data_IF_226886226357
#
_entry.id   IF_226886226357
#
_cell.length_a   1.000
_cell.length_b   1.000
_cell.length_c   1.000
_cell.angle_alpha   90.00
_cell.angle_beta   90.00
_cell.angle_gamma   90.00
#
_symmetry.space_group_name_H-M   'P 1'
#
loop_
_entity.id
_entity.type
_entity.pdbx_description
1 polymer ?
#
# COMPACT_ATOMS: atom_id res chain seq x y z
N UNK A 1 -12.40 13.61 -15.58
CA UNK A 1 -11.47 13.17 -16.24
C UNK A 1 -9.79 12.76 -15.83
N UNK A 2 -9.63 11.60 -16.12
CA UNK A 2 -8.37 11.41 -15.25
C UNK A 2 -7.11 11.69 -15.86
N UNK A 3 -6.05 11.84 -14.87
CA UNK A 3 -5.21 13.05 -14.86
C UNK A 3 -3.81 11.63 -15.86
N UNK A 4 -3.58 12.71 -16.55
CA UNK A 4 -1.90 11.78 -17.10
C UNK A 4 -1.56 10.98 -16.39
N UNK A 5 -0.95 9.92 -16.48
CA UNK A 5 -0.28 8.91 -16.04
C UNK A 5 0.58 9.69 -15.98
N UNK A 6 1.39 9.46 -14.69
CA UNK A 6 2.76 9.75 -14.42
C UNK A 6 3.57 8.87 -15.05
N UNK A 7 4.61 9.76 -15.82
CA UNK A 7 5.84 8.67 -16.85
C UNK A 7 6.22 7.39 -15.87
N UNK A 8 6.41 7.10 -14.77
CA UNK A 8 6.49 6.28 -14.34
C UNK A 8 5.14 5.02 -13.68
N UNK A 9 4.74 4.15 -14.46
CA UNK A 9 3.68 3.28 -13.60
C UNK A 9 4.56 2.61 -12.91
N UNK A 10 5.16 3.28 -11.62
CA UNK A 10 5.65 2.54 -10.89
C UNK A 10 5.07 3.36 -9.30
N UNK A 11 5.12 2.41 -8.00
CA UNK A 11 4.47 3.15 -6.71
C UNK A 11 6.26 3.73 -6.22
N UNK A 12 6.06 4.94 -5.84
CA UNK A 12 7.07 5.82 -5.35
C UNK A 12 7.19 5.52 -3.19
N UNK A 13 7.30 4.78 -2.77
CA UNK A 13 7.76 4.13 -1.44
C UNK A 13 8.32 5.09 -0.96
N UNK A 14 7.63 5.88 0.48
CA UNK A 14 8.58 7.03 1.13
C UNK A 14 8.18 6.78 2.77
N UNK A 15 9.18 6.89 3.26
CA UNK A 15 8.63 6.53 5.00
C UNK A 15 7.86 7.57 6.00
N UNK A 16 6.58 6.58 6.21
CA UNK A 16 5.59 7.55 6.66
C UNK A 16 5.86 8.25 7.67
N UNK A 17 5.47 9.85 7.80
CA UNK A 17 6.37 10.90 8.75
C UNK A 17 5.28 11.04 9.27
N UNK A 18 4.71 10.75 10.25
CA UNK A 18 3.93 11.07 10.95
C UNK A 18 4.25 10.91 12.73
N UNK A 19 3.69 11.51 14.00
CA UNK A 19 4.06 11.34 15.45
C UNK A 19 3.38 9.63 15.76
N UNK A 20 2.33 9.43 15.02
CA UNK A 20 2.13 8.11 15.20
C UNK A 20 1.80 6.75 13.82
N UNK A 21 2.58 7.73 12.73
CA UNK A 21 2.55 6.67 11.36
C UNK A 21 3.84 6.13 11.57
N UNK A 22 3.71 4.35 11.21
CA UNK A 22 4.61 3.66 11.28
C UNK A 22 4.57 3.21 9.51
N UNK A 23 5.64 2.55 9.35
CA UNK A 23 6.38 2.08 7.99
C UNK A 23 6.13 2.60 6.55
N UNK A 24 5.55 2.92 5.64
CA UNK A 24 5.93 3.53 4.43
C UNK A 24 4.77 3.61 3.52
N UNK A 25 4.32 4.83 3.12
CA UNK A 25 3.55 5.32 2.40
C UNK A 25 3.88 4.83 0.78
N UNK A 26 3.07 4.91 -0.21
CA UNK A 26 3.03 4.48 -1.50
C UNK A 26 2.14 5.59 -2.72
N UNK A 27 2.64 6.03 -2.90
CA UNK A 27 2.66 7.14 -4.21
C UNK A 27 2.40 6.41 -5.70
N UNK A 28 1.70 6.89 -6.26
CA UNK A 28 1.59 6.87 -7.26
C UNK A 28 1.24 8.37 -8.39
N UNK A 29 2.37 9.03 -8.95
CA UNK A 29 2.60 10.38 -8.92
C UNK A 29 3.03 11.45 -7.09
N UNK A 30 1.95 11.86 -7.97
CA UNK A 30 1.25 12.89 -6.40
C UNK A 30 0.24 12.13 -5.52
N UNK A 31 -0.38 10.98 -5.75
CA UNK A 31 -1.47 10.45 -5.19
C UNK A 31 -1.38 9.10 -4.12
N UNK A 32 -1.38 9.46 -2.38
CA UNK A 32 -0.86 8.54 -1.65
C UNK A 32 -2.60 7.52 -1.84
N UNK A 33 -1.91 6.14 -2.81
CA UNK A 33 -2.24 5.02 -3.38
C UNK A 33 -2.57 3.97 -2.37
N UNK A 34 -1.06 3.93 -1.19
CA UNK A 34 -1.03 2.85 -0.18
C UNK A 34 -0.58 3.14 0.71
N UNK A 35 -0.53 2.54 2.20
CA UNK A 35 0.25 2.45 3.28
C UNK A 35 0.18 1.56 3.49
N UNK A 36 1.84 1.24 4.00
CA UNK A 36 2.09 -0.42 4.93
C UNK A 36 2.14 0.22 5.92
N UNK A 37 1.16 0.32 7.04
CA UNK A 37 1.48 0.41 8.68
C UNK A 37 1.61 -0.90 9.40
N UNK A 38 2.67 -0.53 10.33
CA UNK A 38 3.34 -1.83 11.49
C UNK A 38 1.67 -1.89 12.44
N UNK A 39 1.36 -3.33 12.57
CA UNK A 39 0.44 -3.99 13.39
C UNK A 39 0.96 -3.95 14.68
N UNK A 40 1.12 -3.35 16.03
CA UNK A 40 1.73 -3.72 16.88
C UNK A 40 0.95 -4.48 17.63
N UNK A 41 -0.15 -4.66 17.56
CA UNK A 41 -1.40 -5.67 18.15
C UNK A 41 -0.95 -7.19 18.26
N UNK A 42 -0.90 -7.33 16.23
CA UNK A 42 -0.88 -8.29 15.83
C UNK A 42 0.88 -8.98 16.11
N UNK A 43 1.41 -8.18 16.06
CA UNK A 43 2.85 -8.39 16.24
C UNK A 43 3.09 -9.36 17.77
N UNK A 44 2.39 -8.88 18.76
CA UNK A 44 2.78 -9.64 19.91
C UNK A 44 2.81 -11.06 20.00
N UNK A 45 3.61 -11.73 20.29
CA UNK A 45 3.78 -12.90 20.31
C UNK A 45 4.25 -13.53 18.33
N UNK A 46 4.33 -12.99 17.97
CA UNK A 46 4.63 -13.72 16.65
C UNK A 46 5.90 -13.02 16.35
N UNK A 47 6.65 -14.20 15.87
CA UNK A 47 8.38 -14.23 15.08
C UNK A 47 8.62 -13.44 14.18
N UNK A 48 8.14 -12.53 13.47
CA UNK A 48 8.35 -11.54 12.82
C UNK A 48 7.01 -10.63 13.05
N UNK A 49 7.47 -8.91 12.57
CA UNK A 49 6.30 -8.00 12.74
C UNK A 49 5.51 -7.99 11.75
N UNK A 50 4.04 -7.22 11.83
CA UNK A 50 3.32 -8.01 11.32
C UNK A 50 2.76 -6.75 10.60
N UNK A 51 2.32 -6.15 9.33
CA UNK A 51 1.77 -5.23 8.49
C UNK A 51 0.47 -5.22 8.07
N UNK A 52 -0.13 -4.31 8.28
CA UNK A 52 -1.12 -4.22 7.33
C UNK A 52 -1.39 -3.23 5.91
N UNK A 53 -1.64 -3.38 4.93
CA UNK A 53 -1.53 -2.80 3.88
C UNK A 53 -2.69 -1.70 3.63
N UNK A 54 -2.79 -0.95 3.64
CA UNK A 54 -4.06 -0.13 3.28
C UNK A 54 -3.96 0.47 2.17
N UNK A 55 -4.90 0.14 0.99
CA UNK A 55 -5.22 0.73 -0.35
C UNK A 55 -6.39 1.48 -0.16
N UNK A 56 -6.11 2.65 -1.12
CA UNK A 56 -7.20 3.79 -1.43
C UNK A 56 -7.42 3.79 -2.88
N UNK A 57 -6.97 2.50 -3.57
CA UNK A 57 -8.05 2.57 -5.09
C UNK A 57 -9.28 2.22 -4.87
N UNK A 58 -10.19 3.33 -5.56
CA UNK A 58 -11.15 2.95 -5.86
C UNK A 58 -11.59 1.60 -6.67
N UNK A 59 -12.87 0.99 -5.68
CA UNK A 59 -13.18 -0.70 -6.21
C UNK A 59 -12.17 -1.74 -5.51
N UNK A 60 -11.19 -1.09 -4.53
CA UNK A 60 -10.15 -2.27 -4.20
C UNK A 60 -10.77 -2.59 -2.67
N UNK A 61 -10.62 -3.67 -2.33
CA UNK A 61 -10.89 -3.66 -0.56
C UNK A 61 -9.91 -2.77 -0.20
N UNK A 62 -10.32 -2.26 0.95
CA UNK A 62 -9.49 -0.95 1.95
C UNK A 62 -8.30 -1.73 2.40
N UNK A 63 -8.34 -3.14 3.15
CA UNK A 63 -6.81 -3.09 4.03
C UNK A 63 -6.96 -4.76 4.01
N UNK A 64 -5.58 -4.83 3.84
CA UNK A 64 -5.34 -6.53 3.64
C UNK A 64 -4.02 -6.46 5.15
N UNK A 65 -4.22 -7.50 5.84
CA UNK A 65 -4.05 -7.98 7.34
C UNK A 65 -2.97 -8.92 6.92
N UNK A 66 -1.63 -8.65 8.39
CA UNK A 66 -1.15 -9.78 8.82
C UNK A 66 -0.16 -10.55 7.36
N UNK A 67 0.47 -8.95 6.77
CA UNK A 67 1.43 -9.49 5.85
C UNK A 67 2.68 -9.35 6.45
N UNK A 68 4.21 -9.50 5.47
CA UNK A 68 5.36 -8.51 6.43
C UNK A 68 5.68 -7.54 5.22
N UNK A 69 6.45 -7.36 5.52
CA UNK A 69 6.42 -5.45 4.74
C UNK A 69 6.96 -5.58 3.72
N UNK A 70 7.94 -6.74 2.82
CA UNK A 70 8.38 -7.03 1.74
C UNK A 70 6.93 -7.54 1.04
N UNK A 71 5.98 -8.19 1.60
CA UNK A 71 4.74 -9.25 1.06
C UNK A 71 3.63 -7.90 0.79
N UNK A 72 3.72 -6.89 1.74
CA UNK A 72 3.02 -6.15 1.48
C UNK A 72 2.97 -5.04 0.22
N UNK A 73 4.27 -4.74 -0.09
CA UNK A 73 5.01 -3.77 -1.39
C UNK A 73 4.62 -4.95 -2.26
N UNK A 74 5.08 -6.18 -2.44
CA UNK A 74 4.67 -6.34 -3.34
C UNK A 74 2.92 -6.76 -4.24
N UNK A 75 1.89 -7.47 -2.68
CA UNK A 75 0.55 -7.47 -3.27
C UNK A 75 -0.14 -5.83 -3.56
N UNK A 76 0.89 -4.34 -2.85
CA UNK A 76 0.37 -3.33 -3.77
C UNK A 76 0.58 -3.09 -5.49
N UNK A 77 1.90 -4.06 -5.23
CA UNK A 77 2.25 -3.43 -6.93
C UNK A 77 1.29 -4.32 -7.81
N UNK A 78 1.01 -6.22 -7.11
CA UNK A 78 -0.18 -6.46 -8.20
C UNK A 78 -1.52 -5.62 -8.23
N UNK A 79 -1.95 -5.41 -6.80
CA UNK A 79 -3.45 -4.89 -6.67
C UNK A 79 -3.06 -3.59 -8.08
N UNK A 80 -2.21 -2.78 -8.03
CA UNK A 80 -1.98 -1.56 -8.83
C UNK A 80 -1.86 -1.78 -10.37
N UNK A 81 -1.40 -3.13 -10.81
CA UNK A 81 -1.17 -3.77 -12.28
C UNK A 81 -2.67 -4.08 -12.69
N UNK A 82 -3.09 -4.30 -11.78
CA UNK A 82 -4.76 -5.16 -11.81
C UNK A 82 -5.57 -3.81 -11.54
N UNK A 83 -5.62 -2.81 -10.87
CA UNK A 83 -6.37 -1.53 -11.16
C UNK A 83 -6.36 -1.09 -12.93
N UNK A 84 -4.74 -1.09 -12.90
CA UNK A 84 -5.01 -0.16 -14.40
C UNK A 84 -4.90 -0.89 -15.73
N UNK A 85 -5.11 -2.03 -15.19
CA UNK A 85 -5.40 -3.22 -16.63
C UNK A 85 -7.29 -3.67 -16.28
N UNK A 86 -7.94 -2.41 -15.59
CA UNK A 86 -9.39 -1.97 -15.25
C UNK A 86 -10.23 -3.46 -14.85
N UNK A 87 -9.13 -4.25 -13.91
CA UNK A 87 -9.97 -5.22 -13.32
C UNK A 87 -10.96 -4.86 -11.84
N UNK A 88 -11.12 -3.32 -12.02
CA UNK A 88 -11.60 -2.93 -10.34
C UNK A 88 -13.19 -2.21 -11.29
N UNK A 89 -13.34 -2.43 -12.31
CA UNK A 89 -14.80 -1.75 -13.24
C UNK A 89 -15.59 -3.16 -12.94
#
# INVERSE_FOLDING_TARGET
MMPKSPANNMIEWKEAKGAFASGDDGFWGKWRVFNVAWNGSMTKGETRPKYVLHCYLPGIKNAFLWLEQDEAKDKAEGIMKYWLSGGAR
#
